data_IF_817529781792
#
_entry.id   IF_817529781792
#
_cell.length_a   1.000
_cell.length_b   1.000
_cell.length_c   1.000
_cell.angle_alpha   90.00
_cell.angle_beta   90.00
_cell.angle_gamma   90.00
#
_symmetry.space_group_name_H-M   'P 1'
#
loop_
_entity.id
_entity.type
_entity.pdbx_description
1 polymer ?
#
# COMPACT_ATOMS: atom_id res chain seq x y z
N UNK A 1 2.20 1.05 -13.93
CA UNK A 1 2.35 2.03 -12.83
C UNK A 1 3.54 3.26 -13.22
N UNK A 2 2.94 4.41 -13.25
CA UNK A 2 3.89 5.53 -13.39
C UNK A 2 3.85 6.45 -12.91
N UNK A 3 3.62 6.27 -11.29
CA UNK A 3 3.52 7.16 -9.92
C UNK A 3 4.37 7.72 -9.39
N UNK A 4 4.77 8.70 -9.05
CA UNK A 4 5.81 9.16 -8.37
C UNK A 4 5.96 8.76 -7.04
N UNK A 5 5.21 8.19 -6.59
CA UNK A 5 4.80 7.54 -5.13
C UNK A 5 5.93 7.25 -4.25
N UNK A 6 6.16 7.15 -3.16
CA UNK A 6 7.24 6.49 -2.13
C UNK A 6 7.69 5.13 -2.58
N UNK A 7 9.18 5.24 -2.84
CA UNK A 7 9.72 3.99 -3.54
C UNK A 7 9.57 3.61 -5.09
N UNK A 8 8.55 4.36 -5.78
CA UNK A 8 8.08 4.02 -6.70
C UNK A 8 9.46 3.99 -7.84
N UNK A 9 10.61 4.40 -7.82
CA UNK A 9 11.55 4.35 -8.59
C UNK A 9 12.67 3.61 -8.12
N UNK A 10 12.72 2.52 -6.85
CA UNK A 10 13.59 1.74 -6.52
C UNK A 10 13.64 0.50 -7.33
N UNK A 11 15.10 0.02 -7.82
CA UNK A 11 15.18 -0.96 -8.52
C UNK A 11 14.25 -2.22 -8.48
N UNK A 12 13.40 -2.72 -9.46
CA UNK A 12 12.80 -4.07 -9.49
C UNK A 12 11.11 -3.75 -9.15
N UNK A 13 11.10 -2.23 -8.84
CA UNK A 13 9.61 -1.90 -8.22
C UNK A 13 9.46 -1.24 -9.65
N UNK A 14 9.87 -0.36 -10.21
CA UNK A 14 9.42 1.28 -11.22
C UNK A 14 8.73 -0.23 -12.48
N UNK A 15 7.58 -0.02 -13.22
CA UNK A 15 6.86 -0.88 -14.14
C UNK A 15 6.70 -1.86 -13.94
N UNK A 16 6.51 -2.67 -12.31
CA UNK A 16 6.51 -3.83 -12.44
C UNK A 16 4.97 -3.67 -11.24
N UNK A 17 4.26 -5.02 -10.97
CA UNK A 17 3.52 -5.26 -10.15
C UNK A 17 3.67 -4.69 -8.80
N UNK A 18 4.83 -5.04 -7.86
CA UNK A 18 5.27 -4.71 -6.73
C UNK A 18 5.40 -2.51 -6.91
N UNK A 19 5.25 -2.25 -7.92
CA UNK A 19 5.06 -0.68 -7.87
C UNK A 19 3.81 -0.46 -7.48
N UNK A 20 2.64 -1.24 -7.91
CA UNK A 20 1.58 -0.95 -7.59
C UNK A 20 0.87 -1.46 -6.48
N UNK A 21 1.70 -2.79 -5.70
CA UNK A 21 1.93 -3.05 -3.84
C UNK A 21 2.05 -1.68 -3.32
N UNK A 22 3.55 -1.19 -3.77
CA UNK A 22 3.74 0.01 -2.88
C UNK A 22 2.76 1.11 -2.88
N UNK A 23 2.69 1.56 -3.62
CA UNK A 23 0.89 2.74 -3.79
C UNK A 23 -0.41 2.56 -3.50
N UNK A 24 -0.49 1.24 -3.10
CA UNK A 24 -1.42 0.28 -2.07
C UNK A 24 -1.40 0.74 -0.69
N UNK A 25 0.25 0.03 0.01
CA UNK A 25 0.99 0.28 0.97
C UNK A 25 1.03 1.87 1.78
N UNK A 26 1.36 2.56 0.72
CA UNK A 26 1.36 4.11 0.61
C UNK A 26 0.10 4.62 0.92
N UNK A 27 -0.80 4.85 0.60
CA UNK A 27 -2.31 4.98 0.59
C UNK A 27 -2.69 4.52 1.74
N UNK A 28 -2.86 3.49 2.28
CA UNK A 28 -3.02 2.58 3.31
C UNK A 28 -2.37 3.25 4.92
N UNK A 29 -1.17 3.21 4.31
CA UNK A 29 -0.33 3.51 6.14
C UNK A 29 0.01 5.16 6.20
N UNK A 30 -0.37 6.17 4.94
CA UNK A 30 -0.02 7.54 4.82
C UNK A 30 -1.19 8.24 4.95
N UNK A 31 -1.75 7.77 4.11
CA UNK A 31 -3.17 9.13 3.24
C UNK A 31 -4.57 8.76 3.75
N UNK A 32 -4.27 7.60 4.42
CA UNK A 32 -5.93 7.35 5.02
C UNK A 32 -5.79 8.30 6.08
N UNK A 33 -7.79 9.11 5.57
CA UNK A 33 -7.71 9.46 7.29
C UNK A 33 -8.00 8.80 8.22
N UNK A 34 -7.24 9.35 9.32
CA UNK A 34 -7.25 8.95 10.85
C UNK A 34 -7.74 9.44 11.94
N UNK A 35 -8.44 9.68 12.99
CA UNK A 35 -8.34 10.35 14.71
C UNK A 35 -7.17 10.51 15.00
N UNK A 36 -6.25 9.93 14.79
CA UNK A 36 -4.85 9.90 15.19
C UNK A 36 -4.23 9.25 14.92
N UNK A 37 -2.61 9.08 15.01
CA UNK A 37 -1.81 8.16 14.31
C UNK A 37 -1.30 6.72 14.70
N UNK A 38 -1.99 6.54 16.16
CA UNK A 38 -2.37 5.72 16.60
C UNK A 38 -3.55 4.43 16.31
N UNK A 39 -4.47 5.03 15.72
CA UNK A 39 -5.71 4.60 15.27
C UNK A 39 -5.54 4.51 13.71
N UNK A 40 -4.17 5.27 12.73
CA UNK A 40 -4.06 5.04 11.25
C UNK A 40 -3.04 3.60 11.80
N UNK A 41 -2.13 3.61 12.76
CA UNK A 41 -1.32 2.38 12.58
C UNK A 41 -2.07 0.93 12.56
N UNK A 42 -2.63 1.04 14.04
CA UNK A 42 -3.83 0.05 14.18
C UNK A 42 -4.45 -0.56 13.14
N UNK A 43 -5.20 0.39 12.26
CA UNK A 43 -5.79 0.33 11.24
C UNK A 43 -5.06 0.26 9.91
N UNK A 44 -3.65 -0.10 9.52
CA UNK A 44 -2.59 -0.44 9.33
C UNK A 44 -1.70 -1.41 9.01
N UNK A 45 -2.07 -2.49 10.44
CA UNK A 45 -1.68 -3.43 10.36
C UNK A 45 -2.70 -4.68 11.47
N UNK A 46 -3.80 -4.29 11.37
CA UNK A 46 -4.67 -5.11 12.12
C UNK A 46 -6.57 -4.82 11.67
N UNK A 47 -6.09 -3.44 10.80
CA UNK A 47 -7.76 -3.19 10.59
C UNK A 47 -8.08 -3.18 9.18
N UNK A 48 -9.27 -2.02 8.58
CA UNK A 48 -9.16 -1.72 6.99
C UNK A 48 -8.11 -1.68 6.02
N UNK A 49 -7.09 -1.45 6.82
CA UNK A 49 -6.13 -0.77 6.00
C UNK A 49 -4.80 -2.33 5.56
N UNK A 50 -4.96 -3.04 6.86
CA UNK A 50 -4.06 -4.42 6.57
C UNK A 50 -5.10 -5.37 5.42
N UNK A 51 -6.01 -5.02 5.60
CA UNK A 51 -7.34 -5.87 4.46
C UNK A 51 -7.12 -5.45 3.11
N UNK A 52 -6.96 -4.20 3.15
CA UNK A 52 -6.93 -3.36 1.31
C UNK A 52 -5.74 -4.14 1.04
N UNK A 53 -4.38 -4.01 2.08
CA UNK A 53 -2.77 -4.18 1.69
C UNK A 53 -2.99 -5.98 1.23
N UNK A 54 -4.00 -6.83 2.01
CA UNK A 54 -3.88 -8.38 1.44
C UNK A 54 -4.45 -8.75 0.65
N UNK A 55 -5.67 -7.94 0.27
CA UNK A 55 -6.52 -7.71 -1.08
C UNK A 55 -5.63 -7.43 -2.36
N UNK A 56 -4.82 -6.27 -2.16
CA UNK A 56 -4.62 -5.93 -3.27
C UNK A 56 -2.65 -6.87 -3.79
N UNK A 57 -2.28 -7.34 -2.45
CA UNK A 57 -1.29 -8.52 -2.54
C UNK A 57 -1.72 -9.83 -3.73
N UNK A 58 -2.76 -10.69 -2.68
CA UNK A 58 -3.70 -11.64 -3.51
C UNK A 58 -4.19 -11.40 -5.06
N UNK A 59 -4.65 -9.97 -5.29
CA UNK A 59 -5.27 -9.69 -6.71
C UNK A 59 -3.65 -9.89 -7.72
N UNK A 60 -2.34 -9.34 -7.03
CA UNK A 60 -1.20 -9.28 -7.86
C UNK A 60 -0.54 -10.50 -7.96
N UNK A 61 -0.55 -10.91 -7.24
CA UNK A 61 -0.42 -12.60 -7.79
C UNK A 61 -0.82 -13.54 -8.37
N UNK A 62 -2.09 -13.44 -8.27
CA UNK A 62 -3.18 -14.26 -9.17
C UNK A 62 -3.28 -14.04 -10.84
N UNK A 63 -2.93 -12.47 -10.80
CA UNK A 63 -2.38 -12.55 -12.61
C UNK A 63 -1.53 -12.59 -13.33
#
# INVERSE_FOLDING_TARGET
>A
FNGAGMGAMNDGVFGTRWGLLNAVTEYADHHVRARSDENRFVSAQWGPGANLKRQALDLLLAA
#
